data_IF_449557764669
#
_entry.id   IF_449557764669
#
_cell.length_a   1.000
_cell.length_b   1.000
_cell.length_c   1.000
_cell.angle_alpha   90.00
_cell.angle_beta   90.00
_cell.angle_gamma   90.00
#
_symmetry.space_group_name_H-M   'P 1'
#
loop_
_entity.id
_entity.type
_entity.pdbx_description
1 polymer ?
#
# COMPACT_ATOMS: atom_id res chain seq x y z
N UNK A 1 37.63 42.44 14.15
CA UNK A 1 37.86 41.65 12.94
C UNK A 1 37.15 40.43 12.98
N UNK A 2 35.96 39.95 12.36
CA UNK A 2 35.50 38.72 12.44
C UNK A 2 35.08 38.23 13.05
N UNK A 3 34.15 37.06 13.82
CA UNK A 3 32.56 36.60 13.71
C UNK A 3 33.15 35.19 13.73
N UNK A 4 32.02 34.38 14.49
CA UNK A 4 32.01 33.13 14.19
C UNK A 4 32.58 31.73 13.88
N UNK A 5 31.91 30.73 14.33
CA UNK A 5 30.51 29.90 14.76
C UNK A 5 31.08 28.55 15.58
N UNK A 6 30.45 28.41 16.30
CA UNK A 6 29.36 26.84 17.09
C UNK A 6 29.83 25.98 16.09
N UNK A 7 30.10 24.62 16.93
CA UNK A 7 29.49 22.96 17.00
C UNK A 7 29.85 22.81 17.88
N UNK A 8 28.60 23.23 19.08
CA UNK A 8 28.96 21.99 19.97
C UNK A 8 27.99 20.70 19.49
N UNK A 9 28.81 19.53 19.95
CA UNK A 9 28.25 18.07 19.75
C UNK A 9 27.61 17.88 21.52
N UNK A 10 26.30 17.93 21.23
CA UNK A 10 25.87 17.78 22.55
C UNK A 10 24.01 16.98 22.29
N UNK A 11 24.08 15.69 23.02
CA UNK A 11 22.96 14.83 23.61
C UNK A 11 22.40 14.16 22.39
N UNK A 12 22.02 13.05 22.99
CA UNK A 12 20.80 12.46 23.24
C UNK A 12 21.03 10.94 23.64
N UNK A 13 20.72 11.01 25.14
CA UNK A 13 20.50 9.34 25.80
C UNK A 13 18.97 9.22 25.32
N UNK A 14 18.80 8.10 25.09
CA UNK A 14 17.27 7.34 25.24
C UNK A 14 17.44 5.58 25.68
N UNK A 15 17.15 5.63 26.63
CA UNK A 15 17.04 4.69 27.08
C UNK A 15 15.66 3.74 27.36
N UNK A 16 15.06 3.25 26.34
CA UNK A 16 14.24 2.61 26.67
C UNK A 16 14.43 0.77 26.66
N UNK A 17 14.65 0.65 27.88
CA UNK A 17 14.06 -0.94 28.28
C UNK A 17 12.77 -1.19 27.27
N UNK A 18 12.20 -2.12 26.67
CA UNK A 18 11.30 -3.16 26.94
C UNK A 18 11.17 -4.89 26.16
N UNK A 19 11.00 -5.21 27.75
CA UNK A 19 10.85 -6.50 28.31
C UNK A 19 10.87 -7.95 27.23
N UNK A 20 11.89 -8.52 26.53
CA UNK A 20 11.52 -9.84 26.30
C UNK A 20 10.89 -10.24 27.33
N UNK A 21 10.05 -11.30 26.98
CA UNK A 21 8.97 -11.99 27.62
C UNK A 21 7.80 -12.02 26.85
N UNK A 22 7.80 -13.58 25.90
CA UNK A 22 6.64 -13.80 25.06
C UNK A 22 7.26 -15.66 24.27
N UNK A 23 6.59 -16.24 25.50
CA UNK A 23 7.03 -17.78 25.01
C UNK A 23 6.44 -18.39 23.68
N UNK A 24 7.65 -19.07 23.57
CA UNK A 24 7.08 -19.81 22.30
C UNK A 24 6.35 -21.07 22.55
N UNK A 25 5.58 -21.45 21.68
CA UNK A 25 4.92 -22.11 21.65
C UNK A 25 4.10 -22.49 20.24
N UNK A 26 4.36 -23.16 19.47
CA UNK A 26 4.14 -24.45 18.46
C UNK A 26 2.78 -23.86 17.45
N UNK A 27 3.22 -23.51 16.34
CA UNK A 27 2.82 -24.29 15.25
C UNK A 27 3.87 -24.39 14.00
N UNK A 28 3.94 -25.65 13.32
CA UNK A 28 4.44 -25.73 12.33
C UNK A 28 2.75 -25.76 11.10
N UNK A 29 2.87 -24.29 10.63
CA UNK A 29 1.91 -24.27 9.28
C UNK A 29 2.68 -24.26 8.34
N UNK A 30 1.86 -25.24 7.53
CA UNK A 30 2.70 -25.38 5.88
C UNK A 30 2.19 -24.11 5.11
N UNK A 31 3.07 -23.98 4.25
CA UNK A 31 3.70 -22.32 3.36
C UNK A 31 2.08 -22.61 2.60
N UNK A 32 1.41 -21.82 3.07
CA UNK A 32 0.10 -21.61 2.02
C UNK A 32 0.74 -20.69 0.93
N UNK A 33 1.23 -21.15 0.19
CA UNK A 33 1.64 -20.70 -1.32
C UNK A 33 -0.12 -20.31 -1.56
N UNK A 34 -0.77 -19.17 -1.11
CA UNK A 34 -1.59 -18.56 -1.52
C UNK A 34 -1.75 -18.51 -3.18
N UNK A 35 -2.31 -19.22 -4.11
CA UNK A 35 -2.42 -18.94 -5.48
C UNK A 35 -2.21 -17.69 -6.10
N UNK A 36 -1.38 -17.01 -6.30
CA UNK A 36 -1.51 -15.19 -6.86
C UNK A 36 -2.59 -15.43 -7.52
N UNK A 37 -3.45 -14.10 -7.30
CA UNK A 37 -4.65 -13.84 -7.79
C UNK A 37 -4.62 -13.70 -9.05
N UNK A 38 -5.16 -14.28 -10.61
CA UNK A 38 -4.87 -14.31 -11.89
C UNK A 38 -4.93 -12.83 -12.11
N UNK A 39 -3.97 -12.07 -13.07
CA UNK A 39 -3.52 -10.82 -12.92
C UNK A 39 -4.97 -10.37 -13.64
N UNK A 40 -5.30 -11.15 -14.63
CA UNK A 40 -7.00 -10.86 -15.11
C UNK A 40 -7.88 -10.24 -13.52
N UNK A 41 -8.17 -11.11 -12.76
CA UNK A 41 -8.99 -10.47 -11.73
C UNK A 41 -8.37 -9.31 -11.19
N UNK A 42 -6.94 -9.02 -10.66
CA UNK A 42 -6.78 -8.29 -9.95
C UNK A 42 -6.62 -7.26 -11.00
N UNK A 43 -6.72 -6.29 -12.42
CA UNK A 43 -7.05 -5.88 -13.36
C UNK A 43 -8.41 -5.58 -13.08
N UNK A 44 -9.46 -6.19 -12.96
CA UNK A 44 -10.64 -5.68 -12.65
C UNK A 44 -10.96 -5.54 -11.32
N UNK A 45 -10.55 -5.80 -10.53
CA UNK A 45 -10.75 -5.24 -9.06
C UNK A 45 -10.31 -3.66 -8.73
N UNK A 46 -8.54 -3.37 -9.52
CA UNK A 46 -8.35 -2.06 -9.66
C UNK A 46 -8.87 -1.17 -10.58
N UNK A 47 -9.60 -1.35 -11.74
CA UNK A 47 -10.73 -1.06 -12.60
C UNK A 47 -11.90 -0.27 -11.71
N UNK A 48 -12.40 -1.48 -11.14
CA UNK A 48 -13.48 -1.28 -10.42
C UNK A 48 -13.27 -0.22 -9.28
N UNK A 49 -12.30 -0.38 -8.64
CA UNK A 49 -12.49 0.46 -7.74
C UNK A 49 -11.66 1.87 -8.00
N UNK A 50 -11.29 2.12 -9.21
CA UNK A 50 -11.69 3.46 -10.08
C UNK A 50 -12.49 4.14 -10.74
N UNK A 51 -13.88 2.61 -11.33
CA UNK A 51 -14.92 3.51 -11.49
C UNK A 51 -15.60 4.52 -10.37
N UNK A 52 -15.60 3.63 -9.06
CA UNK A 52 -15.77 4.11 -7.95
C UNK A 52 -15.27 4.96 -7.09
N UNK A 53 -14.01 5.70 -7.40
CA UNK A 53 -13.14 6.76 -7.00
C UNK A 53 -13.85 7.60 -7.93
N UNK A 54 -13.99 7.75 -9.58
CA UNK A 54 -14.91 8.43 -10.25
C UNK A 54 -16.14 8.66 -9.91
N UNK A 55 -16.63 7.81 -9.36
CA UNK A 55 -18.00 8.21 -9.40
C UNK A 55 -17.88 9.05 -7.77
N UNK A 56 -17.59 8.58 -6.64
CA UNK A 56 -17.18 9.66 -5.45
C UNK A 56 -16.86 11.11 -5.98
N UNK A 57 -16.14 11.56 -6.72
CA UNK A 57 -15.49 12.88 -7.19
C UNK A 57 -16.55 13.45 -8.07
N UNK A 58 -16.93 13.08 -9.12
CA UNK A 58 -17.84 13.29 -10.10
C UNK A 58 -19.30 13.47 -9.94
N UNK A 59 -19.74 12.82 -9.13
CA UNK A 59 -21.26 11.55 -8.95
C UNK A 59 -21.66 11.29 -10.39
N UNK A 60 -22.72 9.91 -9.99
CA UNK A 60 -23.23 9.92 -11.52
C UNK A 60 -22.51 8.04 -11.01
N UNK A 61 -23.09 7.24 -12.09
CA UNK A 61 -22.29 6.13 -12.61
C UNK A 61 -21.55 6.06 -13.37
N UNK A 62 -20.47 4.96 -12.92
CA UNK A 62 -19.25 5.32 -13.90
C UNK A 62 -19.14 3.74 -13.73
N UNK A 63 -18.42 3.04 -15.36
CA UNK A 63 -18.05 1.83 -15.04
C UNK A 63 -16.62 1.28 -16.44
N UNK A 64 -15.81 0.61 -15.54
CA UNK A 64 -14.73 -0.17 -16.33
C UNK A 64 -15.01 -0.85 -17.88
N UNK A 65 -14.15 -0.46 -18.54
CA UNK A 65 -14.31 -1.38 -19.32
C UNK A 65 -12.81 -2.10 -20.00
N UNK A 66 -12.42 -3.27 -19.88
CA UNK A 66 -11.30 -3.64 -20.01
C UNK A 66 -10.48 -4.16 -21.54
N UNK A 67 -10.20 -3.93 -22.49
CA UNK A 67 -9.68 -4.36 -23.27
C UNK A 67 -8.35 -5.66 -23.29
N UNK A 68 -8.43 -6.78 -23.00
CA UNK A 68 -6.89 -7.81 -22.60
C UNK A 68 -6.49 -7.73 -23.77
N UNK A 69 -6.95 -7.59 -25.48
CA UNK A 69 -6.37 -8.43 -26.40
C UNK A 69 -5.35 -6.40 -26.84
N UNK A 70 -5.90 -5.67 -26.67
CA UNK A 70 -5.04 -4.25 -26.97
C UNK A 70 -4.19 -3.33 -25.16
N UNK A 71 -4.40 -3.93 -24.30
CA UNK A 71 -4.29 -4.00 -23.02
C UNK A 71 -4.20 -2.61 -22.11
N UNK A 72 -5.67 -2.23 -22.77
CA UNK A 72 -6.09 -0.67 -22.38
C UNK A 72 -7.38 -0.79 -21.22
N UNK A 73 -7.58 0.21 -20.51
CA UNK A 73 -8.33 0.32 -19.57
C UNK A 73 -9.33 1.48 -19.87
N UNK A 74 -10.57 1.57 -20.13
CA UNK A 74 -11.08 2.98 -20.24
C UNK A 74 -12.44 3.24 -18.99
N UNK A 75 -11.96 3.91 -18.40
CA UNK A 75 -13.30 4.37 -17.16
C UNK A 75 -14.21 5.93 -17.78
N UNK A 76 -15.25 5.16 -17.70
CA UNK A 76 -16.53 6.02 -18.31
C UNK A 76 -17.63 6.30 -17.91
N UNK A 77 -18.37 7.70 -17.39
CA UNK A 77 -19.43 7.35 -17.27
C UNK A 77 -21.05 6.57 -18.57
N UNK A 78 -21.60 6.00 -17.27
CA UNK A 78 -22.84 5.28 -17.90
C UNK A 78 -24.46 6.28 -18.52
#
# INVERSE_FOLDING_TARGET
MAAQHSAGNGKTSLSRRTVISGLAAGALAPAAVMAAPDHHERASQLADALARSMAAIHGGEWRACINHNTAFVLIKPV
#
